data_IF_649587067955
#
_entry.id   IF_649587067955
#
_cell.length_a   1.000
_cell.length_b   1.000
_cell.length_c   1.000
_cell.angle_alpha   90.00
_cell.angle_beta   90.00
_cell.angle_gamma   90.00
#
_symmetry.space_group_name_H-M   'P 1'
#
loop_
_entity.id
_entity.type
_entity.pdbx_description
1 polymer ?
#
# COMPACT_ATOMS: atom_id res chain seq x y z
N UNK A 1 -5.87 19.23 6.80
CA UNK A 1 -5.41 19.08 5.20
C UNK A 1 -6.46 18.16 4.43
N UNK A 2 -6.64 18.13 3.28
CA UNK A 2 -7.16 17.45 1.84
C UNK A 2 -6.26 16.74 1.75
N UNK A 3 -7.41 15.33 1.04
CA UNK A 3 -6.98 14.47 0.51
C UNK A 3 -6.16 15.12 -1.00
N UNK A 4 -5.13 14.61 -1.36
CA UNK A 4 -4.90 14.42 -2.94
C UNK A 4 -5.89 13.79 -3.93
N UNK A 5 -6.78 14.73 -4.87
CA UNK A 5 -7.19 14.60 -6.04
C UNK A 5 -7.19 14.02 -7.11
N UNK A 6 -5.53 13.91 -7.00
CA UNK A 6 -4.67 13.81 -8.75
C UNK A 6 -3.57 13.39 -8.79
N UNK A 7 -2.69 12.81 -9.35
CA UNK A 7 -1.54 12.01 -9.15
C UNK A 7 -1.61 10.58 -8.12
N UNK A 8 -0.08 10.26 -8.31
CA UNK A 8 0.28 8.87 -7.78
C UNK A 8 -0.42 8.87 -6.44
N UNK A 9 -0.39 9.83 -5.60
CA UNK A 9 -0.74 9.43 -3.92
C UNK A 9 -2.55 9.42 -3.77
N UNK A 10 -3.11 10.00 -4.66
CA UNK A 10 -4.37 10.36 -5.40
C UNK A 10 -4.91 8.48 -5.44
N UNK A 11 -4.35 8.16 -6.50
CA UNK A 11 -4.50 6.41 -7.42
C UNK A 11 -4.46 5.81 -5.60
N UNK A 12 -3.04 5.74 -5.20
CA UNK A 12 -2.86 4.77 -4.22
C UNK A 12 -3.61 4.86 -3.30
N UNK A 13 -4.53 6.04 -2.50
CA UNK A 13 -5.99 6.04 -1.97
C UNK A 13 -6.88 5.62 -2.43
N UNK A 14 -6.71 5.90 -3.98
CA UNK A 14 -8.32 5.40 -4.31
C UNK A 14 -8.30 3.79 -4.39
N UNK A 15 -6.63 2.90 -4.34
CA UNK A 15 -6.94 1.51 -4.60
C UNK A 15 -7.28 1.24 -2.69
N UNK A 16 -6.72 1.78 -1.82
CA UNK A 16 -6.45 1.69 -0.41
C UNK A 16 -8.16 2.01 0.04
N UNK A 17 -8.64 3.16 -0.17
CA UNK A 17 -10.14 3.18 -0.02
C UNK A 17 -11.12 2.38 -0.54
N UNK A 18 -11.25 1.81 -2.07
CA UNK A 18 -12.19 1.34 -2.83
C UNK A 18 -11.75 -0.30 -2.69
N UNK A 19 -10.34 -0.76 -2.49
CA UNK A 19 -10.11 -2.26 -2.57
C UNK A 19 -9.47 -2.90 -0.81
N UNK A 20 -8.58 -2.17 -0.62
CA UNK A 20 -8.36 -2.26 0.90
C UNK A 20 -9.12 -2.56 1.46
N UNK A 21 -9.86 -1.58 2.35
CA UNK A 21 -10.91 -1.13 2.95
C UNK A 21 -12.14 -2.27 2.87
N UNK A 22 -12.90 -2.28 1.81
CA UNK A 22 -13.99 -3.35 1.40
C UNK A 22 -13.36 -4.58 1.75
N UNK A 23 -11.97 -5.27 1.03
CA UNK A 23 -11.28 -6.47 1.42
C UNK A 23 -11.34 -6.69 3.12
N UNK A 24 -11.03 -5.62 3.61
CA UNK A 24 -10.63 -6.18 5.61
C UNK A 24 -12.02 -5.88 5.90
N UNK A 25 -13.28 -4.63 5.90
CA UNK A 25 -14.03 -4.60 6.64
C UNK A 25 -15.10 -5.46 6.42
N UNK A 26 -15.83 -5.93 5.31
CA UNK A 26 -16.44 -6.64 4.43
C UNK A 26 -16.56 -7.48 4.31
N UNK A 27 -15.14 -8.23 4.04
CA UNK A 27 -14.74 -9.11 3.18
C UNK A 27 -14.66 -9.56 2.27
N UNK A 28 -14.81 -8.61 1.20
CA UNK A 28 -15.08 -8.68 -0.14
C UNK A 28 -13.45 -9.44 -0.44
N UNK A 29 -13.55 -10.15 -1.58
CA UNK A 29 -12.53 -10.73 -2.62
C UNK A 29 -11.67 -9.71 -3.18
N UNK A 30 -10.41 -10.05 -3.90
CA UNK A 30 -10.08 -8.82 -4.78
C UNK A 30 -10.71 -9.05 -6.12
N UNK A 31 -11.36 -9.84 -6.41
CA UNK A 31 -11.62 -10.54 -7.74
C UNK A 31 -13.39 -9.42 -8.08
N UNK A 32 -14.35 -8.78 -6.77
CA UNK A 32 -15.16 -8.17 -6.40
C UNK A 32 -14.74 -6.47 -6.49
N UNK A 33 -13.64 -6.53 -5.71
CA UNK A 33 -13.16 -5.00 -5.60
C UNK A 33 -12.57 -4.41 -7.14
N UNK A 34 -11.98 -5.24 -7.77
CA UNK A 34 -11.09 -5.26 -8.93
C UNK A 34 -12.15 -4.39 -10.13
N UNK A 35 -12.85 -5.20 -10.22
CA UNK A 35 -14.40 -4.57 -11.44
C UNK A 35 -14.32 -3.20 -11.27
N UNK A 36 -14.53 -2.87 -10.33
CA UNK A 36 -14.70 -1.18 -10.08
C UNK A 36 -13.78 0.05 -10.01
N UNK A 37 -12.60 -0.96 -9.72
CA UNK A 37 -11.19 0.06 -10.04
C UNK A 37 -10.83 -0.09 -11.30
N UNK A 38 -11.00 -1.26 -12.34
CA UNK A 38 -10.75 -1.10 -13.55
C UNK A 38 -9.97 -2.29 -13.63
N UNK A 39 -9.46 -3.17 -12.80
CA UNK A 39 -7.94 -4.00 -12.76
C UNK A 39 -8.28 -5.22 -13.29
N UNK A 40 -7.23 -5.64 -13.63
CA UNK A 40 -6.63 -6.44 -14.38
C UNK A 40 -5.90 -7.46 -14.10
N UNK A 41 -6.61 -8.88 -14.19
CA UNK A 41 -5.44 -9.75 -13.36
C UNK A 41 -4.41 -10.39 -13.77
N UNK A 42 -3.17 -10.17 -13.63
CA UNK A 42 -2.23 -10.82 -13.86
C UNK A 42 -2.48 -12.10 -13.42
N UNK A 43 -2.09 -12.99 -14.97
CA UNK A 43 -2.21 -14.59 -14.65
C UNK A 43 -0.79 -15.48 -13.79
N UNK A 44 -0.11 -14.75 -13.52
CA UNK A 44 1.55 -15.45 -13.31
C UNK A 44 1.45 -14.57 -11.37
N UNK A 45 1.22 -14.05 -10.98
CA UNK A 45 0.84 -14.12 -9.76
C UNK A 45 -0.93 -13.91 -8.99
N UNK A 46 -1.72 -13.77 -10.27
CA UNK A 46 -3.11 -13.81 -9.26
C UNK A 46 -3.30 -12.56 -9.26
N UNK A 47 -2.47 -11.46 -8.71
CA UNK A 47 -2.95 -10.03 -8.38
C UNK A 47 -3.75 -9.81 -9.33
N UNK A 48 -4.29 -8.32 -8.68
CA UNK A 48 -4.89 -7.48 -10.02
C UNK A 48 -4.41 -6.41 -9.72
N UNK A 49 -4.51 -5.89 -11.43
CA UNK A 49 -3.57 -4.29 -11.44
C UNK A 49 -4.04 -3.13 -11.91
N UNK A 50 -3.49 -2.10 -11.90
CA UNK A 50 -4.29 -0.87 -12.25
C UNK A 50 -3.01 -0.02 -12.60
N UNK A 51 -2.48 0.61 -14.04
CA UNK A 51 -1.72 1.51 -14.15
C UNK A 51 -1.70 2.39 -12.90
N UNK A 52 -0.43 3.13 -12.79
CA UNK A 52 -0.06 4.46 -12.20
C UNK A 52 0.78 5.36 -13.12
N UNK A 53 0.50 6.90 -12.77
CA UNK A 53 0.88 7.99 -13.65
C UNK A 53 1.53 7.96 -14.98
N UNK A 54 0.50 7.06 -15.91
CA UNK A 54 0.54 6.64 -16.96
C UNK A 54 1.59 5.23 -18.12
N UNK A 55 2.32 5.70 -17.14
CA UNK A 55 3.81 4.60 -18.05
C UNK A 55 3.07 3.40 -17.38
N UNK A 56 3.80 2.39 -18.69
CA UNK A 56 3.48 1.23 -18.32
C UNK A 56 4.61 0.15 -17.15
N UNK A 57 5.11 0.66 -17.11
CA UNK A 57 5.93 -0.46 -16.12
C UNK A 57 5.67 0.08 -14.36
N UNK A 58 4.51 1.31 -14.28
CA UNK A 58 4.26 1.66 -12.48
C UNK A 58 2.55 1.16 -12.64
N UNK A 59 2.07 0.34 -11.66
CA UNK A 59 1.31 -0.36 -11.19
C UNK A 59 0.90 -0.54 -9.60
N UNK A 60 -0.19 -0.49 -9.28
CA UNK A 60 -0.91 -0.84 -8.16
C UNK A 60 -1.40 -1.79 -8.41
N UNK A 61 -0.75 -3.28 -7.81
CA UNK A 61 -1.62 -4.49 -7.80
C UNK A 61 -1.68 -4.56 -6.18
N UNK A 62 -3.52 -5.06 -6.56
CA UNK A 62 -3.66 -6.05 -4.91
C UNK A 62 -3.39 -7.28 -5.09
N UNK A 63 -3.12 -7.77 -4.16
CA UNK A 63 -2.70 -9.53 -3.96
C UNK A 63 -4.23 -10.06 -3.22
N UNK A 64 -4.12 -11.23 -3.87
CA UNK A 64 -5.23 -12.12 -3.20
C UNK A 64 -5.14 -12.18 -1.59
N UNK A 65 -6.24 -12.43 -1.21
CA UNK A 65 -6.32 -12.61 0.35
C UNK A 65 -5.27 -13.86 0.97
N UNK A 66 -3.99 -13.93 1.55
CA UNK A 66 -3.42 -15.03 2.07
C UNK A 66 -4.38 -16.07 3.13
N UNK A 67 -3.64 -16.42 4.05
CA UNK A 67 -4.30 -17.09 5.33
C UNK A 67 -4.93 -16.11 6.24
N UNK A 68 -4.77 -14.83 6.60
CA UNK A 68 -4.70 -13.88 7.19
C UNK A 68 -5.61 -12.93 6.23
N UNK A 69 -7.12 -13.10 6.39
CA UNK A 69 -8.18 -12.09 5.93
C UNK A 69 -7.93 -10.94 6.41
N UNK A 70 -7.53 -10.74 7.68
CA UNK A 70 -7.75 -8.93 7.71
C UNK A 70 -6.86 -8.12 7.51
N UNK A 71 -5.97 -8.51 6.48
CA UNK A 71 -4.48 -7.74 5.61
C UNK A 71 -5.15 -7.73 4.29
N UNK A 72 -5.01 -6.82 3.93
CA UNK A 72 -4.70 -6.28 2.31
C UNK A 72 -3.80 -5.89 2.24
N UNK A 73 -3.09 -6.58 1.05
CA UNK A 73 -1.57 -6.79 0.68
C UNK A 73 -1.81 -5.94 -0.81
N UNK A 74 -0.47 -4.81 -1.06
CA UNK A 74 -0.98 -4.06 -2.17
C UNK A 74 0.74 -3.53 -2.35
N UNK A 75 0.83 -4.56 -3.55
CA UNK A 75 2.35 -3.64 -4.44
C UNK A 75 2.29 -3.10 -5.06
N UNK A 76 3.19 -1.75 -4.91
CA UNK A 76 2.96 -0.49 -5.87
C UNK A 76 4.42 -0.48 -6.83
N UNK A 77 4.47 -0.23 -7.87
CA UNK A 77 5.58 0.15 -9.09
C UNK A 77 5.29 1.42 -9.44
N UNK A 78 6.35 2.14 -9.08
CA UNK A 78 6.00 4.04 -9.10
C UNK A 78 7.52 4.25 -9.83
N UNK A 79 7.06 5.71 -10.48
CA UNK A 79 8.60 5.95 -11.07
C UNK A 79 9.79 6.05 -10.01
N UNK A 80 11.25 5.84 -10.35
CA UNK A 80 12.61 5.89 -9.46
C UNK A 80 12.10 7.85 -8.81
N UNK A 81 12.42 7.32 -7.55
CA UNK A 81 12.40 8.67 -6.81
C UNK A 81 11.43 9.02 -6.59
N UNK A 82 10.02 8.69 -7.01
CA UNK A 82 8.45 9.15 -7.22
C UNK A 82 7.96 8.78 -5.43
N UNK A 83 8.42 8.21 -4.63
CA UNK A 83 7.76 8.02 -3.12
C UNK A 83 6.98 9.05 -2.76
N UNK A 84 7.51 10.53 -2.67
CA UNK A 84 7.23 11.03 -1.49
C UNK A 84 5.72 11.95 -1.85
N UNK A 85 4.90 11.96 -3.12
CA UNK A 85 3.58 12.06 -3.70
C UNK A 85 2.89 11.55 -2.63
N UNK A 86 3.07 10.00 -2.38
CA UNK A 86 2.50 8.77 -2.39
C UNK A 86 2.46 8.61 -0.47
N UNK A 87 3.85 8.85 0.27
CA UNK A 87 3.83 8.82 1.45
C UNK A 87 3.22 10.40 2.15
N UNK A 88 2.93 11.45 1.50
CA UNK A 88 2.18 12.39 1.87
C UNK A 88 0.39 11.98 1.91
N UNK A 89 0.60 11.66 0.65
CA UNK A 89 -1.15 11.48 -0.06
C UNK A 89 -1.40 10.50 1.65
N UNK A 90 -0.73 9.25 2.08
CA UNK A 90 -0.61 8.25 3.24
C UNK A 90 -0.75 8.75 4.60
N UNK A 91 0.34 10.22 4.75
CA UNK A 91 0.36 10.53 5.70
C UNK A 91 -1.11 11.67 5.94
N UNK A 92 -1.43 12.20 5.05
CA UNK A 92 -2.73 12.70 5.18
C UNK A 92 -4.22 11.87 5.61
N UNK A 93 -4.19 10.92 4.99
CA UNK A 93 -5.03 9.98 5.28
C UNK A 93 -4.88 9.02 6.34
N UNK A 94 -4.37 9.05 7.02
CA UNK A 94 -4.12 8.22 8.40
C UNK A 94 -4.35 9.60 9.13
N UNK A 95 -3.77 10.71 9.38
CA UNK A 95 -4.27 11.97 10.04
C UNK A 95 -5.92 11.96 10.19
N UNK A 96 -6.27 12.20 9.00
CA UNK A 96 -7.82 12.46 8.65
C UNK A 96 -9.12 11.27 9.17
N UNK A 97 -8.03 10.26 10.14
CA UNK A 97 -9.08 8.65 10.29
C UNK A 97 -9.22 8.93 11.35
N UNK A 98 -10.60 8.52 11.85
CA UNK A 98 -11.41 8.29 13.31
C UNK A 98 -11.54 7.08 13.78
N UNK A 99 -10.63 6.77 14.72
CA UNK A 99 -10.06 6.94 15.57
C UNK A 99 -8.40 7.58 14.40
N UNK A 100 -7.93 8.38 15.16
CA UNK A 100 -6.42 8.88 14.32
C UNK A 100 -5.36 7.70 14.16
N UNK A 101 -4.79 7.49 12.83
CA UNK A 101 -3.64 6.66 12.90
C UNK A 101 -2.33 7.31 13.11
N UNK A 102 -1.76 7.26 14.25
CA UNK A 102 -0.40 7.64 14.63
C UNK A 102 0.98 6.61 13.62
N UNK A 103 2.17 8.11 13.48
CA UNK A 103 3.20 7.59 12.82
C UNK A 103 4.09 6.68 14.26
N UNK A 104 3.88 5.28 14.19
CA UNK A 104 4.71 4.57 14.97
C UNK A 104 6.48 4.30 14.51
N UNK A 105 6.34 4.11 13.28
CA UNK A 105 7.58 3.74 12.93
C UNK A 105 7.98 4.63 11.46
N UNK A 106 9.19 4.94 11.66
CA UNK A 106 9.46 5.64 10.53
C UNK A 106 11.23 5.60 10.52
N UNK A 107 11.66 4.00 9.70
CA UNK A 107 13.11 3.46 9.79
C UNK A 107 13.20 2.71 9.02
N UNK A 108 14.79 2.09 8.97
CA UNK A 108 14.87 1.21 7.92
C UNK A 108 15.80 0.14 8.53
N UNK A 109 15.76 -1.40 7.88
CA UNK A 109 16.86 -2.03 8.27
C UNK A 109 16.53 -2.73 6.38
N UNK A 110 18.13 -3.54 6.74
CA UNK A 110 18.52 -4.32 5.76
C UNK A 110 17.94 -5.81 6.23
N UNK A 111 17.48 -6.72 5.24
CA UNK A 111 17.17 -8.14 5.95
C UNK A 111 18.22 -8.96 5.35
N UNK A 112 18.31 -10.37 5.98
CA UNK A 112 19.44 -11.44 5.22
C UNK A 112 19.10 -11.52 3.85
N UNK A 113 18.44 -11.11 3.20
CA UNK A 113 18.21 -11.11 1.73
C UNK A 113 18.91 -9.83 1.13
N UNK A 114 19.43 -8.91 2.25
CA UNK A 114 20.23 -8.06 1.23
C UNK A 114 19.54 -6.95 0.99
N UNK A 115 18.42 -7.03 0.97
CA UNK A 115 17.39 -5.64 0.85
C UNK A 115 16.72 -4.97 1.73
N UNK A 116 17.30 -3.21 1.67
CA UNK A 116 16.80 -2.40 2.58
C UNK A 116 15.41 -2.19 2.39
N UNK A 117 14.42 -2.22 4.16
CA UNK A 117 13.60 -1.76 3.71
C UNK A 117 13.16 -0.35 4.23
N UNK A 118 12.56 0.22 3.59
CA UNK A 118 12.47 1.39 4.02
C UNK A 118 10.81 1.73 5.26
N UNK A 119 10.45 1.10 6.41
CA UNK A 119 9.54 1.01 6.56
C UNK A 119 8.54 2.70 7.31
N UNK A 120 7.46 3.04 6.72
CA UNK A 120 5.67 4.11 7.34
C UNK A 120 5.59 3.57 8.20
N UNK A 121 4.96 3.24 9.24
CA UNK A 121 3.86 2.60 9.88
C UNK A 121 3.24 3.49 10.75
N UNK A 122 1.49 3.66 10.44
CA UNK A 122 0.88 4.32 11.10
C UNK A 122 -0.55 3.62 11.75
N UNK A 123 -0.11 3.72 12.98
CA UNK A 123 -1.09 3.03 13.80
C UNK A 123 -1.90 3.17 14.84
N UNK A 124 -3.50 2.88 14.97
CA UNK A 124 -4.25 3.06 16.35
C UNK A 124 -4.54 1.73 17.08
N UNK A 125 -4.49 1.64 17.81
CA UNK A 125 -4.49 0.58 18.68
C UNK A 125 -5.15 0.36 20.43
N UNK A 126 -6.02 -0.19 20.80
CA UNK A 126 -6.55 0.03 22.24
C UNK A 126 -6.30 -1.58 22.47
N UNK A 127 -6.55 -1.96 23.96
CA UNK A 127 -6.74 -3.22 24.29
C UNK A 127 -8.02 -4.48 23.49
N UNK A 128 -8.30 -3.86 22.43
CA UNK A 128 -9.56 -4.36 22.18
C UNK A 128 -9.20 -4.63 20.55
N UNK A 129 -8.96 -3.22 20.16
CA UNK A 129 -8.72 -3.21 18.75
C UNK A 129 -7.40 -2.82 18.11
N UNK A 130 -7.41 -3.06 16.68
CA UNK A 130 -5.84 -2.10 15.97
C UNK A 130 -6.71 -2.23 14.77
N UNK A 131 -6.22 -0.72 14.17
CA UNK A 131 -5.99 -0.17 12.76
C UNK A 131 -4.57 0.03 12.29
N UNK A 132 -3.96 -1.18 11.63
CA UNK A 132 -2.65 -0.64 11.06
C UNK A 132 -2.27 -0.36 9.41
N UNK A 133 -1.91 1.12 8.85
CA UNK A 133 -1.69 1.19 7.95
C UNK A 133 0.05 0.78 7.96
N UNK A 134 0.91 0.27 6.57
CA UNK A 134 2.53 -0.27 6.92
C UNK A 134 2.67 0.27 5.30
N UNK A 135 3.42 0.83 4.45
CA UNK A 135 4.06 1.32 3.99
C UNK A 135 5.91 1.41 3.81
N UNK A 136 6.11 0.13 2.53
CA UNK A 136 8.13 -0.40 3.02
C UNK A 136 8.13 -0.32 1.27
N UNK A 137 9.04 0.63 1.24
CA UNK A 137 9.96 0.83 0.32
C UNK A 137 11.04 -0.49 0.30
N UNK A 138 11.40 -0.57 -1.13
CA UNK A 138 12.55 -1.72 -0.71
C UNK A 138 13.24 -1.47 -2.30
N UNK A 139 14.98 -1.39 -1.29
CA UNK A 139 15.52 -1.00 -2.32
C UNK A 139 16.76 -1.75 -1.99
N UNK A 140 17.87 -1.29 -2.93
CA UNK A 140 19.14 -2.20 -2.37
C UNK A 140 20.00 -1.52 -1.49
N UNK A 141 20.96 -1.94 -0.72
CA UNK A 141 21.76 -1.76 0.62
C UNK A 141 22.27 0.12 0.11
N UNK A 142 22.42 0.35 -0.80
CA UNK A 142 23.41 1.51 -1.29
C UNK A 142 22.24 2.53 -1.96
N UNK A 143 21.05 2.18 -1.39
CA UNK A 143 19.86 3.03 -2.01
C UNK A 143 19.23 2.97 -3.26
N UNK A 144 20.00 2.73 -4.03
CA UNK A 144 19.56 2.27 -5.73
C UNK A 144 18.44 1.32 -5.77
N UNK A 145 17.56 1.47 -6.83
CA UNK A 145 16.32 0.87 -6.88
C UNK A 145 16.46 -0.44 -7.25
N UNK A 146 15.92 -1.38 -6.88
CA UNK A 146 15.91 -3.17 -7.10
C UNK A 146 15.60 -3.08 -8.38
N UNK A 147 14.91 -2.55 -9.28
CA UNK A 147 14.59 -2.75 -10.37
C UNK A 147 14.72 -1.63 -11.29
N UNK A 148 15.44 -1.50 -12.62
CA UNK A 148 15.84 -0.45 -13.41
C UNK A 148 15.42 0.11 -13.95
N UNK A 149 14.00 0.22 -13.64
CA UNK A 149 12.69 1.26 -14.42
C UNK A 149 11.72 2.04 -12.79
N UNK A 150 11.58 1.50 -12.24
CA UNK A 150 10.99 1.96 -11.22
C UNK A 150 11.36 1.41 -9.92
N UNK A 151 11.24 2.18 -8.92
CA UNK A 151 10.81 1.99 -7.57
C UNK A 151 10.15 0.75 -7.10
N UNK A 152 9.69 0.21 -5.69
CA UNK A 152 9.07 -0.57 -5.64
C UNK A 152 8.57 -0.48 -4.40
N UNK A 153 6.98 -0.76 -3.87
CA UNK A 153 6.75 -0.50 -2.25
C UNK A 153 5.67 -1.61 -2.31
N UNK A 154 5.78 -1.76 -0.61
CA UNK A 154 4.84 -2.60 -0.60
C UNK A 154 3.80 -1.96 0.68
N UNK A 155 2.30 -1.76 0.19
CA UNK A 155 1.22 -1.19 1.78
C UNK A 155 0.45 -2.20 1.84
N UNK A 156 0.60 -2.05 3.48
CA UNK A 156 -0.27 -2.99 3.84
C UNK A 156 -1.35 -2.49 4.58
N UNK A 157 -2.52 -2.79 4.66
CA UNK A 157 -3.69 -2.23 5.65
C UNK A 157 -4.55 -3.40 6.46
N UNK A 158 -4.61 -3.03 7.69
CA UNK A 158 -5.26 -4.23 8.84
C UNK A 158 -6.15 -3.60 9.76
N UNK A 159 -7.15 -4.30 9.93
CA UNK A 159 -7.86 -4.03 11.34
C UNK A 159 -8.04 -5.43 11.50
N UNK A 160 -8.11 -5.34 13.15
CA UNK A 160 -7.85 -6.60 13.97
C UNK A 160 -9.02 -6.10 14.81
N UNK A 161 -9.97 -7.14 15.98
CA UNK A 161 -10.45 -7.11 17.32
C UNK A 161 -9.75 -7.97 17.82
N UNK A 162 -9.69 -8.22 18.96
CA UNK A 162 -9.11 -8.93 19.91
C UNK A 162 -9.93 -10.02 21.32
#
# INVERSE_FOLDING_TARGET
>A
PTLPTTGDGAAVLSVLTRACLPMVREGKTVEEVSKDLGMRRDRRSGSYQVGLGGDRNYTISVLPKGANDNVCNVQIDYAVGGEQPIIEALNIWAFLQEPRLRLQRNDFAVGPDNIKRVTMAWEHFTESESTGLVFVQLKNPDDTPLERRYDQATLLYSERSF
#
